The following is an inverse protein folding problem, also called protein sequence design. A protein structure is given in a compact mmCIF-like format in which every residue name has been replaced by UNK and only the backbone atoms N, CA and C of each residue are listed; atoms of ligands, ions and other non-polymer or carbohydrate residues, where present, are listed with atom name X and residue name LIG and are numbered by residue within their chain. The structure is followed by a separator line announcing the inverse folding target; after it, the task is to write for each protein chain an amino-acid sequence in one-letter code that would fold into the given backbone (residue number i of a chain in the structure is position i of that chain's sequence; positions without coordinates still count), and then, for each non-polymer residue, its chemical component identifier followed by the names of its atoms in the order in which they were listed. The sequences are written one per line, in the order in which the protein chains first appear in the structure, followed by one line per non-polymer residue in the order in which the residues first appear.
data_IF_326680555871
#
_entry.id   IF_326680555871
#
_cell.length_a   1.000
_cell.length_b   1.000
_cell.length_c   1.000
_cell.angle_alpha   90.00
_cell.angle_beta   90.00
_cell.angle_gamma   90.00
#
_symmetry.space_group_name_H-M   'P 1'
#
loop_
_entity.id
_entity.type
_entity.pdbx_description
1 polymer ?
#
# COMPACT_ATOMS: atom_id res chain seq x y z
N UNK A 1 -7.20 22.95 -13.08
CA UNK A 1 -6.67 21.70 -13.83
C UNK A 1 -5.71 21.31 -12.03
N UNK A 2 -5.96 19.54 -12.13
CA UNK A 2 -5.97 19.37 -10.76
C UNK A 2 -5.12 18.34 -11.02
N UNK A 3 -4.11 17.70 -10.31
CA UNK A 3 -2.70 16.85 -10.25
C UNK A 3 -3.29 15.69 -10.00
N UNK A 4 -3.29 15.05 -10.98
CA UNK A 4 -3.33 13.32 -10.46
C UNK A 4 -1.85 12.57 -10.01
N UNK A 5 -2.08 11.86 -9.03
CA UNK A 5 -1.48 11.38 -8.31
C UNK A 5 -1.79 9.66 -9.41
N UNK A 6 -0.72 9.27 -9.89
CA UNK A 6 -0.86 8.08 -10.54
C UNK A 6 -0.01 7.01 -9.67
N UNK A 7 -1.02 6.49 -9.19
CA UNK A 7 -0.53 5.06 -8.25
C UNK A 7 -1.00 3.95 -8.95
N UNK A 8 0.15 3.50 -9.23
CA UNK A 8 0.25 1.96 -10.03
C UNK A 8 0.26 0.92 -9.29
N UNK A 9 -0.81 -0.01 -9.17
CA UNK A 9 -1.09 -1.22 -8.07
C UNK A 9 -0.72 -2.42 -9.38
N UNK A 10 0.65 -3.18 -9.40
CA UNK A 10 0.04 -4.58 -10.01
C UNK A 10 0.71 -5.64 -8.69
N UNK A 11 0.02 -6.25 -8.56
CA UNK A 11 -0.17 -7.23 -7.59
C UNK A 11 1.34 -7.93 -7.17
N UNK A 12 1.83 -7.80 -5.73
CA UNK A 12 3.02 -8.33 -5.18
C UNK A 12 2.22 -9.21 -4.03
N UNK A 13 2.22 -10.19 -4.06
CA UNK A 13 1.59 -11.01 -2.32
C UNK A 13 2.67 -12.17 -2.22
N UNK A 14 3.58 -11.71 -1.88
CA UNK A 14 5.16 -12.88 -1.69
C UNK A 14 4.77 -13.64 -0.19
N UNK A 15 4.73 -15.22 -0.40
CA UNK A 15 4.55 -15.85 0.90
C UNK A 15 6.30 -15.87 2.01
N UNK A 16 6.42 -15.44 2.87
CA UNK A 16 7.97 -15.57 3.19
C UNK A 16 8.04 -16.63 4.03
N UNK A 17 8.58 -17.66 3.54
CA UNK A 17 8.43 -19.10 3.86
C UNK A 17 8.94 -19.62 5.37
N UNK A 18 9.12 -18.84 6.16
CA UNK A 18 9.20 -18.88 7.57
C UNK A 18 8.83 -17.84 8.96
N UNK A 19 7.58 -17.27 8.53
CA UNK A 19 6.81 -16.61 9.39
C UNK A 19 5.31 -16.11 9.35
N UNK A 20 4.34 -16.00 9.93
CA UNK A 20 2.91 -15.78 9.61
C UNK A 20 2.90 -14.79 9.55
N UNK A 21 3.39 -13.44 9.08
CA UNK A 21 4.18 -12.46 8.61
C UNK A 21 3.74 -12.46 7.34
N UNK A 22 2.97 -11.91 6.14
CA UNK A 22 2.52 -11.31 5.08
C UNK A 22 3.60 -10.52 4.45
N UNK A 23 4.50 -10.00 3.61
CA UNK A 23 5.10 -8.96 3.31
C UNK A 23 4.66 -8.43 1.87
N UNK A 24 4.22 -7.61 2.09
CA UNK A 24 3.34 -6.78 0.70
C UNK A 24 4.36 -5.60 0.20
N UNK A 25 5.09 -5.53 -0.73
CA UNK A 25 5.16 -4.70 -1.18
C UNK A 25 4.60 -3.68 -2.14
N UNK A 26 3.99 -2.63 -1.72
CA UNK A 26 2.87 -1.39 -2.06
C UNK A 26 4.09 -1.01 -3.39
N UNK A 27 3.32 -0.76 -4.31
CA UNK A 27 4.36 0.03 -5.58
C UNK A 27 5.41 1.47 -5.47
N UNK A 28 5.92 1.75 -6.20
CA UNK A 28 6.32 2.87 -6.50
C UNK A 28 5.31 4.27 -6.35
N UNK A 29 5.07 5.14 -5.47
CA UNK A 29 3.89 6.19 -5.61
C UNK A 29 4.80 7.53 -6.50
N UNK A 30 4.34 7.86 -7.52
CA UNK A 30 4.58 9.14 -8.02
C UNK A 30 3.93 10.38 -7.80
N UNK A 31 4.34 11.77 -6.96
CA UNK A 31 3.52 12.53 -6.98
C UNK A 31 3.90 13.49 -8.28
N UNK A 32 2.87 13.85 -8.81
CA UNK A 32 3.09 14.52 -10.40
C UNK A 32 2.43 16.01 -10.10
N UNK A 33 3.97 16.41 -10.12
CA UNK A 33 2.88 18.42 -10.23
C UNK A 33 2.58 19.10 -11.61
N UNK A 34 1.26 18.83 -11.99
CA UNK A 34 1.05 19.90 -12.67
C UNK A 34 1.36 21.24 -12.40
N UNK A 35 2.49 22.18 -13.01
CA UNK A 35 2.45 23.37 -12.05
C UNK A 35 3.92 24.09 -11.65
N UNK A 36 3.84 24.86 -11.47
CA UNK A 36 5.48 25.70 -10.92
C UNK A 36 5.46 26.04 -9.38
N UNK A 37 4.92 24.70 -8.80
CA UNK A 37 4.68 24.78 -7.00
C UNK A 37 5.59 24.34 -6.55
N UNK A 38 6.97 24.61 -6.30
CA UNK A 38 8.44 24.55 -5.66
C UNK A 38 8.27 24.85 -3.99
N UNK A 39 7.24 25.12 -3.90
CA UNK A 39 6.69 24.96 -2.20
C UNK A 39 5.72 24.26 -2.05
N UNK A 40 5.24 23.29 -2.84
CA UNK A 40 4.14 22.13 -1.94
C UNK A 40 4.40 21.22 -1.24
N UNK A 41 4.45 21.21 -0.28
CA UNK A 41 4.47 19.79 0.74
C UNK A 41 3.33 19.31 1.04
N UNK A 42 3.84 18.12 0.81
CA UNK A 42 2.62 16.64 0.87
C UNK A 42 2.94 15.99 2.22
N UNK A 43 1.50 15.59 2.82
CA UNK A 43 1.37 14.98 3.78
C UNK A 43 1.04 13.54 3.79
N UNK A 44 1.85 12.43 4.26
CA UNK A 44 1.04 11.31 4.03
C UNK A 44 0.10 10.72 5.82
N UNK A 45 -0.82 10.26 5.92
CA UNK A 45 -1.06 9.37 6.55
C UNK A 45 -2.02 8.19 6.37
N UNK A 46 -2.05 6.94 6.90
CA UNK A 46 -2.96 6.21 6.84
C UNK A 46 -3.57 5.92 8.02
N UNK A 47 -4.73 5.22 7.61
CA UNK A 47 -5.76 4.52 8.30
C UNK A 47 -5.77 2.81 8.73
N UNK A 48 -6.23 2.14 9.35
CA UNK A 48 -6.13 0.62 8.79
C UNK A 48 -7.41 0.28 9.62
N UNK A 49 -8.75 0.22 8.62
CA UNK A 49 -9.95 -0.35 9.14
C UNK A 49 -9.86 -1.70 9.23
N UNK A 50 -9.31 -2.52 8.63
CA UNK A 50 -9.02 -4.08 8.99
C UNK A 50 -7.75 -4.46 8.80
N UNK A 51 -7.65 -5.65 9.76
CA UNK A 51 -6.64 -6.79 10.05
C UNK A 51 -5.82 -6.11 10.64
N UNK A 52 -4.24 -6.46 10.74
CA UNK A 52 -3.39 -5.62 11.74
C UNK A 52 -1.92 -5.61 10.94
N UNK A 53 -1.08 -5.19 10.76
CA UNK A 53 -0.46 -4.81 9.68
C UNK A 53 0.48 -3.59 10.72
N UNK A 54 1.86 -3.38 9.55
CA UNK A 54 2.28 -2.20 9.69
C UNK A 54 2.91 -1.77 8.37
N UNK A 55 2.90 -0.28 7.99
CA UNK A 55 2.94 0.52 7.08
C UNK A 55 4.43 1.22 7.21
N UNK A 56 5.24 1.18 6.62
CA UNK A 56 6.48 1.71 6.27
C UNK A 56 6.53 2.39 5.06
N UNK A 57 7.68 3.37 5.14
CA UNK A 57 7.94 4.27 3.43
C UNK A 57 10.26 3.76 2.81
N UNK A 58 10.23 3.98 1.79
CA UNK A 58 11.60 3.40 1.85
C UNK A 58 12.43 3.88 2.55
N UNK A 59 12.40 5.09 3.92
CA UNK A 59 13.54 5.63 4.28
C UNK A 59 13.12 5.03 5.45
N UNK A 60 12.54 4.14 5.52
CA UNK A 60 12.65 3.09 6.95
C UNK A 60 11.25 3.31 7.86
N UNK A 61 11.12 5.12 7.73
CA UNK A 61 10.09 5.57 8.77
C UNK A 61 8.75 4.48 8.82
N UNK A 62 8.54 3.88 9.87
CA UNK A 62 7.33 3.45 9.94
C UNK A 62 6.15 4.24 10.83
N UNK A 63 4.96 3.96 9.72
CA UNK A 63 3.77 5.27 10.27
C UNK A 63 2.96 4.63 11.28
N UNK A 64 2.55 5.12 12.15
CA UNK A 64 1.23 4.61 13.54
C UNK A 64 -0.20 5.71 12.59
N UNK A 65 -0.84 4.65 12.87
CA UNK A 65 -2.35 4.87 12.13
C UNK A 65 -2.88 6.35 12.87
N UNK A 66 -3.10 6.90 11.80
CA UNK A 66 -3.81 8.46 11.83
C UNK A 66 -2.82 9.41 12.27
N UNK A 67 -1.70 9.15 12.31
CA UNK A 67 -0.40 9.95 12.43
C UNK A 67 -0.14 10.81 10.88
N UNK A 68 -0.25 12.03 10.98
CA UNK A 68 0.52 12.85 9.56
C UNK A 68 2.03 12.65 9.64
N UNK A 69 2.70 12.47 8.18
CA UNK A 69 3.86 12.70 8.49
C UNK A 69 4.44 13.36 7.07
N UNK A 70 5.35 14.13 6.98
CA UNK A 70 5.63 15.09 5.74
C UNK A 70 6.28 14.12 4.69
N UNK A 71 5.72 14.02 3.56
CA UNK A 71 7.06 13.56 2.21
C UNK A 71 7.82 14.58 1.89
N UNK A 72 9.25 14.21 1.90
CA UNK A 72 10.02 14.62 1.39
C UNK A 72 10.37 14.70 -0.52
N UNK A 73 9.93 13.84 -0.56
CA UNK A 73 10.29 13.00 -1.76
C UNK A 73 9.01 13.07 -2.55
N UNK A 74 8.87 13.54 -3.99
CA UNK A 74 8.05 13.27 -4.91
C UNK A 74 7.87 11.93 -5.52
N UNK A 75 8.78 10.96 -5.31
CA UNK A 75 8.87 9.61 -5.77
C UNK A 75 9.04 8.63 -4.42
N UNK A 76 8.12 8.39 -3.82
CA UNK A 76 8.63 7.06 -2.74
C UNK A 76 7.58 5.85 -2.81
N UNK A 77 8.51 5.07 -2.12
CA UNK A 77 7.19 3.53 -1.64
C UNK A 77 7.11 3.13 -1.11
N UNK A 78 5.91 2.33 -1.01
CA UNK A 78 5.08 2.24 0.41
C UNK A 78 5.23 0.48 0.88
N UNK A 79 5.46 0.04 1.84
CA UNK A 79 6.01 -0.82 2.01
C UNK A 79 5.00 -1.58 3.38
N UNK A 80 3.89 -2.65 3.23
CA UNK A 80 2.90 -3.42 3.99
C UNK A 80 3.63 -4.31 4.76
N UNK A 81 3.64 -4.55 6.21
CA UNK A 81 3.39 -5.97 6.39
C UNK A 81 2.72 -6.24 7.22
N UNK A 82 1.54 -6.89 6.83
CA UNK A 82 0.91 -7.73 7.75
C UNK A 82 1.05 -8.65 8.21
N UNK A 83 0.49 -8.65 10.02
CA UNK A 83 0.64 -9.38 10.85
C UNK A 83 -0.47 -10.48 11.13
N UNK A 84 -1.30 -10.98 10.12
CA UNK A 84 -2.31 -11.65 9.89
C UNK A 84 -2.94 -12.43 8.81
N UNK A 85 -3.23 -13.33 8.48
CA UNK A 85 -3.94 -14.17 7.69
C UNK A 85 -5.40 -13.58 6.92
N UNK A 86 -5.87 -12.84 7.39
CA UNK A 86 -7.47 -12.85 7.28
C UNK A 86 -7.34 -11.40 6.22
N UNK A 87 -8.20 -10.89 5.52
CA UNK A 87 -8.37 -9.70 4.86
C UNK A 87 -7.57 -8.39 5.79
N UNK A 88 -6.78 -7.64 4.82
CA UNK A 88 -6.63 -6.32 5.42
C UNK A 88 -6.57 -5.51 4.36
N UNK A 89 -7.55 -4.77 5.17
CA UNK A 89 -7.65 -2.86 4.22
C UNK A 89 -6.77 -2.17 4.89
N UNK A 90 -6.40 -0.85 4.03
CA UNK A 90 -5.34 -0.36 4.37
C UNK A 90 -6.21 1.02 3.60
N UNK A 91 -6.41 2.45 4.57
CA UNK A 91 -6.33 3.52 3.66
C UNK A 91 -5.33 4.96 3.50
N UNK A 92 -4.95 5.23 2.51
CA UNK A 92 -3.53 6.26 2.59
C UNK A 92 -4.47 7.23 2.31
N UNK A 93 -3.74 8.61 2.59
CA UNK A 93 -4.48 10.09 2.49
C UNK A 93 -3.13 10.63 2.05
N UNK A 94 -2.82 11.29 1.26
CA UNK A 94 -2.17 12.49 1.06
C UNK A 94 -2.64 13.58 1.02
N UNK A 95 -2.21 14.88 2.05
CA UNK A 95 -3.00 16.14 2.22
C UNK A 95 -1.70 16.78 1.26
N UNK A 96 -1.91 18.09 0.46
CA UNK A 96 -0.89 18.94 0.30
C UNK A 96 -1.37 20.09 1.04
N UNK A 97 -0.03 21.25 1.54
CA UNK A 97 -0.53 22.56 1.99
C UNK A 97 -1.61 23.27 1.62
N UNK A 98 -2.78 23.10 0.40
CA UNK A 98 -3.59 23.71 -0.42
C UNK A 98 -4.91 23.13 -0.01
N UNK A 99 -4.38 22.72 0.86
CA UNK A 99 -6.04 21.62 1.16
C UNK A 99 -6.45 20.33 0.67
N UNK A 100 -6.03 20.07 -0.26
CA UNK A 100 -5.61 18.75 -1.01
C UNK A 100 -6.15 17.42 -0.83
N UNK A 101 -7.07 16.93 -0.77
CA UNK A 101 -7.08 15.58 -0.38
C UNK A 101 -6.83 14.17 -1.20
N UNK A 102 -6.20 13.56 -1.37
CA UNK A 102 -6.21 12.25 -2.25
C UNK A 102 -5.93 10.70 -1.88
N UNK A 103 -7.27 10.28 -1.75
CA UNK A 103 -7.26 8.91 -0.92
C UNK A 103 -6.83 7.82 -1.81
N UNK A 104 -6.32 6.96 -0.95
CA UNK A 104 -6.22 5.39 -2.15
C UNK A 104 -6.58 4.20 -0.85
N UNK A 105 -7.58 3.45 -0.98
CA UNK A 105 -7.29 2.06 -0.46
C UNK A 105 -7.34 1.00 -1.28
N UNK A 106 -6.10 0.25 -0.29
CA UNK A 106 -5.76 -0.62 -0.75
C UNK A 106 -6.37 -2.37 0.20
N UNK A 107 -6.89 -2.79 -0.59
CA UNK A 107 -6.92 -4.05 -0.31
C UNK A 107 -6.28 -5.58 -0.47
N UNK A 108 -5.99 -6.35 0.46
CA UNK A 108 -5.05 -7.25 0.40
C UNK A 108 -6.03 -8.78 1.03
N UNK A 109 -6.34 -9.53 0.51
CA UNK A 109 -6.75 -10.86 0.38
C UNK A 109 -5.51 -11.90 0.27
N UNK A 110 -5.33 -12.97 1.34
CA UNK A 110 -5.17 -13.93 0.80
C UNK A 110 -5.70 -14.93 0.37
N UNK A 111 -5.92 -15.30 -1.12
CA UNK A 111 -6.00 -15.75 -1.82
C UNK A 111 -5.32 -17.10 -1.37
N UNK A 112 -5.71 -17.99 -0.78
CA UNK A 112 -4.78 -19.39 -0.69
C UNK A 112 -5.31 -19.62 -2.27
N UNK A 113 -3.64 -19.30 -2.77
CA UNK A 113 -4.39 -20.69 -4.21
C UNK A 113 -4.49 -21.78 -3.44
N UNK A 114 -5.67 -21.73 -4.17
CA UNK A 114 -6.00 -23.89 -4.46
C UNK A 114 -5.04 -24.03 -5.17
N UNK A 115 -4.21 -24.65 -5.15
CA UNK A 115 -3.82 -25.72 -6.44
C UNK A 115 -4.71 -26.71 -6.67
N UNK A 116 -5.12 -26.04 -7.99
CA UNK A 116 -5.96 -27.18 -8.73
C UNK A 116 -4.88 -28.40 -8.93
N UNK A 117 -5.06 -29.41 -7.63
CA UNK A 117 -4.58 -30.69 -7.61
C UNK A 117 -4.70 -31.45 -9.03
N UNK A 118 -4.15 -31.81 -10.41
CA UNK A 118 -4.24 -32.37 -11.24
C UNK A 118 -4.40 -33.89 -10.69
N UNK A 119 -5.27 -34.53 -10.47
CA UNK A 119 -5.85 -35.70 -10.30
C UNK A 119 -6.76 -36.73 -9.99
N UNK A 120 -7.28 -37.75 -11.24
CA UNK A 120 -8.27 -38.14 -11.20
C UNK A 120 -8.99 -38.80 -12.39
N UNK A 121 -8.09 -39.26 -13.08
CA UNK A 121 -8.66 -40.84 -14.08
C UNK A 121 -8.80 -41.87 -13.38
N UNK A 122 -9.99 -42.00 -13.17
CA UNK A 122 -9.78 -43.87 -13.91
C UNK A 122 -10.82 -44.04 -14.93
N UNK A 123 -10.93 -45.08 -15.72
CA UNK A 123 -11.08 -45.57 -16.66
C UNK A 123 -12.69 -46.19 -16.17
N UNK A 124 -13.36 -45.86 -16.84
CA UNK A 124 -14.95 -47.15 -17.60
C UNK A 124 -15.81 -46.04 -18.63
#
# INVERSE_FOLDING_TARGET
MRKIMKAECNRACSKLPRRILFYVKIRKFLLVKEGNYQDAKFFIRYFQPDGKGELRVDDGTVFKPNDLYPLTKEAFRLYYTSRGTDQQVIDVYIQDNFGQVIQKTFSFQNQSIKEEDEGGTPLS
#
